data_IF_095132144781
#
_entry.id   IF_095132144781
#
_cell.length_a   1.000
_cell.length_b   1.000
_cell.length_c   1.000
_cell.angle_alpha   90.00
_cell.angle_beta   90.00
_cell.angle_gamma   90.00
#
_symmetry.space_group_name_H-M   'P 1'
#
loop_
_entity.id
_entity.type
_entity.pdbx_description
1 polymer ?
#
# COMPACT_ATOMS: atom_id res chain seq x y z
N UNK A 1 -6.62 -51.99 -43.40
CA UNK A 1 -5.77 -51.73 -44.59
C UNK A 1 -5.73 -50.33 -44.89
N UNK A 2 -4.12 -50.17 -44.00
CA UNK A 2 -3.45 -48.38 -44.62
C UNK A 2 -3.55 -47.90 -45.47
N UNK A 3 -3.74 -46.42 -45.15
CA UNK A 3 -2.27 -45.72 -45.42
C UNK A 3 -3.23 -44.00 -44.99
N UNK A 4 -3.01 -44.05 -43.59
CA UNK A 4 -2.58 -42.43 -43.41
C UNK A 4 -1.89 -41.79 -43.75
N UNK A 5 -1.85 -41.15 -45.31
CA UNK A 5 -0.39 -39.99 -45.34
C UNK A 5 -0.22 -39.21 -44.52
N UNK A 6 0.75 -38.48 -43.71
CA UNK A 6 1.28 -37.75 -43.34
C UNK A 6 1.66 -36.31 -44.12
N UNK A 7 1.44 -35.21 -44.00
CA UNK A 7 2.04 -34.18 -44.58
C UNK A 7 1.87 -33.15 -43.57
N UNK A 8 2.38 -32.32 -44.05
CA UNK A 8 3.99 -31.90 -42.45
C UNK A 8 3.16 -31.15 -41.81
N UNK A 9 3.78 -30.40 -40.98
CA UNK A 9 3.61 -29.18 -39.74
C UNK A 9 3.83 -28.44 -40.54
N UNK A 10 3.41 -27.18 -40.69
CA UNK A 10 3.94 -25.70 -40.70
C UNK A 10 2.48 -25.33 -40.32
N UNK A 11 2.40 -24.47 -39.24
CA UNK A 11 2.05 -23.51 -38.67
C UNK A 11 1.52 -23.76 -36.97
N UNK A 12 2.70 -24.11 -36.70
CA UNK A 12 2.88 -23.35 -34.87
C UNK A 12 3.53 -21.85 -35.53
N UNK A 13 2.50 -20.96 -35.53
CA UNK A 13 3.12 -19.36 -35.60
C UNK A 13 4.21 -19.70 -34.60
N UNK A 14 5.35 -19.28 -35.08
CA UNK A 14 6.48 -19.00 -34.24
C UNK A 14 6.00 -17.75 -33.55
N UNK A 15 5.51 -17.35 -31.91
CA UNK A 15 5.58 -16.50 -31.62
C UNK A 15 7.34 -16.11 -31.64
N UNK A 16 7.71 -15.78 -32.43
CA UNK A 16 8.60 -15.01 -32.31
C UNK A 16 7.98 -13.73 -31.61
N UNK A 17 8.49 -13.92 -30.42
CA UNK A 17 8.63 -12.48 -29.20
C UNK A 17 10.24 -11.80 -30.60
N UNK A 18 9.92 -11.22 -31.50
CA UNK A 18 11.08 -10.34 -31.70
C UNK A 18 10.85 -9.22 -30.21
N UNK A 19 11.65 -9.75 -29.57
CA UNK A 19 11.96 -8.67 -28.32
C UNK A 19 12.68 -7.66 -28.83
N UNK A 20 12.13 -7.04 -28.87
CA UNK A 20 12.68 -5.27 -29.42
C UNK A 20 13.59 -5.06 -28.94
N UNK A 21 15.01 -5.44 -29.78
CA UNK A 21 16.36 -5.19 -29.82
C UNK A 21 16.69 -3.84 -30.70
N UNK A 22 15.95 -2.70 -29.73
CA UNK A 22 15.53 -1.36 -29.37
C UNK A 22 16.15 -1.10 -28.54
N UNK A 23 17.43 -0.40 -28.55
CA UNK A 23 18.17 -0.29 -27.12
C UNK A 23 17.44 1.08 -26.85
N UNK A 24 16.58 1.75 -27.49
CA UNK A 24 15.90 2.81 -26.84
C UNK A 24 14.81 1.93 -26.46
N UNK A 25 13.57 1.37 -26.93
CA UNK A 25 12.81 0.52 -26.29
C UNK A 25 13.25 0.02 -25.02
N UNK A 26 14.38 -0.87 -25.16
CA UNK A 26 14.54 -1.33 -23.74
C UNK A 26 14.63 -0.43 -22.35
N UNK A 27 16.02 0.92 -23.05
CA UNK A 27 15.95 1.62 -22.01
C UNK A 27 14.93 2.79 -21.57
N UNK A 28 13.81 2.59 -21.91
CA UNK A 28 11.99 3.34 -22.03
C UNK A 28 11.63 2.07 -21.21
N UNK A 29 11.63 0.64 -21.16
CA UNK A 29 11.40 0.27 -20.36
C UNK A 29 11.62 0.13 -18.88
N UNK A 30 12.77 0.29 -18.99
CA UNK A 30 13.69 0.60 -17.58
C UNK A 30 13.03 1.92 -17.28
N UNK A 31 13.33 2.55 -17.35
CA UNK A 31 12.85 4.02 -16.87
C UNK A 31 11.68 3.94 -16.61
N UNK A 32 10.38 3.40 -17.16
CA UNK A 32 9.16 3.45 -16.72
C UNK A 32 8.73 2.10 -15.51
N UNK A 33 9.56 0.99 -15.26
CA UNK A 33 9.70 0.31 -14.10
C UNK A 33 10.26 0.91 -12.98
N UNK A 34 11.54 2.07 -13.20
CA UNK A 34 11.78 2.79 -12.43
C UNK A 34 11.20 3.33 -11.34
N UNK A 35 10.48 4.36 -12.42
CA UNK A 35 9.24 5.38 -12.05
C UNK A 35 8.43 4.75 -11.19
N UNK A 36 7.73 3.58 -11.76
CA UNK A 36 6.49 2.63 -11.06
C UNK A 36 7.37 2.50 -9.57
N UNK A 37 8.37 2.03 -9.26
CA UNK A 37 8.70 1.57 -8.06
C UNK A 37 9.09 2.87 -6.77
N UNK A 38 9.45 4.25 -7.98
CA UNK A 38 9.57 5.73 -7.08
C UNK A 38 8.54 5.58 -6.53
N UNK A 39 7.66 5.75 -7.43
CA UNK A 39 5.73 5.85 -6.98
C UNK A 39 5.53 4.72 -6.12
N UNK A 40 5.76 3.75 -6.26
CA UNK A 40 4.83 2.62 -5.00
C UNK A 40 5.78 3.20 -3.82
N UNK A 41 7.24 3.69 -3.69
CA UNK A 41 7.70 4.06 -2.58
C UNK A 41 7.08 5.46 -2.00
N UNK A 42 6.86 6.19 -2.72
CA UNK A 42 6.64 7.65 -2.29
C UNK A 42 4.87 7.50 -1.96
N UNK A 43 4.34 6.62 -1.85
CA UNK A 43 2.81 6.55 -2.51
C UNK A 43 2.72 5.66 -0.89
N UNK A 44 3.53 4.40 -0.44
CA UNK A 44 3.73 3.73 1.00
C UNK A 44 4.35 4.89 1.77
N UNK A 45 5.15 5.85 1.66
CA UNK A 45 5.75 6.89 3.07
C UNK A 45 5.24 8.03 2.89
N UNK A 46 4.02 8.36 1.41
CA UNK A 46 3.51 9.68 1.44
C UNK A 46 2.08 9.81 2.63
N UNK A 47 2.61 10.78 3.86
CA UNK A 47 1.42 11.09 4.74
C UNK A 47 1.02 12.34 4.22
N UNK A 48 -0.24 12.65 3.65
CA UNK A 48 -1.28 13.73 3.61
C UNK A 48 -0.98 14.86 4.84
N UNK A 49 0.25 15.49 5.07
CA UNK A 49 0.18 16.91 5.66
C UNK A 49 -0.98 17.70 5.51
N UNK A 50 -2.31 17.54 6.03
CA UNK A 50 -3.25 18.62 5.49
C UNK A 50 -2.82 19.81 6.81
N UNK A 51 -2.29 21.12 6.07
CA UNK A 51 -2.23 22.84 7.15
C UNK A 51 -1.52 21.97 8.61
N UNK A 52 -0.25 21.44 7.86
CA UNK A 52 0.77 20.44 9.35
C UNK A 52 0.14 19.55 9.75
N UNK A 53 -0.88 19.11 9.62
CA UNK A 53 -1.50 17.76 10.28
C UNK A 53 -1.34 16.66 9.70
N UNK A 54 -0.66 15.42 10.69
CA UNK A 54 -0.44 13.90 10.15
C UNK A 54 -1.88 13.40 10.06
N UNK A 55 -2.44 12.61 9.38
CA UNK A 55 -3.57 11.48 9.21
C UNK A 55 -2.60 10.56 9.25
N UNK A 56 -3.30 9.43 9.75
CA UNK A 56 -2.94 8.03 10.22
C UNK A 56 -4.21 7.24 9.53
N UNK A 57 -3.58 6.03 8.74
CA UNK A 57 -4.56 4.60 8.03
C UNK A 57 -4.57 4.05 9.37
N UNK A 58 -5.96 3.68 9.78
CA UNK A 58 -5.84 2.49 10.49
C UNK A 58 -4.59 1.36 10.87
N UNK A 59 -4.35 1.19 9.70
CA UNK A 59 -3.07 0.28 9.65
C UNK A 59 -1.73 0.88 10.57
N UNK A 60 -1.68 2.31 10.23
CA UNK A 60 -0.66 2.99 11.09
C UNK A 60 -0.75 3.27 12.49
N UNK A 61 -2.26 3.43 12.57
CA UNK A 61 -2.51 3.91 13.90
C UNK A 61 -2.84 2.15 15.12
N UNK A 62 -2.73 0.93 14.12
CA UNK A 62 -2.54 -0.06 14.68
C UNK A 62 -0.94 -0.79 14.60
N UNK A 63 -0.16 -0.02 13.99
CA UNK A 63 1.32 -0.33 14.06
C UNK A 63 2.02 0.81 15.50
N UNK A 64 1.43 1.65 15.33
CA UNK A 64 2.11 2.90 16.37
C UNK A 64 1.27 2.59 17.76
N UNK A 65 0.51 2.00 17.95
CA UNK A 65 -0.31 1.61 19.56
C UNK A 65 0.05 0.51 20.06
N UNK A 66 0.63 -0.48 18.66
CA UNK A 66 0.73 -2.13 19.03
C UNK A 66 -0.33 -3.04 19.13
N UNK A 67 -1.45 -2.52 18.40
CA UNK A 67 -2.70 -3.06 18.67
C UNK A 67 -3.40 -3.50 17.16
N UNK A 68 -4.55 -4.72 17.92
CA UNK A 68 -5.33 -5.17 16.83
C UNK A 68 -6.33 -4.82 15.87
N UNK A 69 -6.40 -4.80 14.28
CA UNK A 69 -7.38 -3.94 14.08
C UNK A 69 -9.19 -4.44 14.80
N UNK A 70 -9.22 -5.28 15.62
CA UNK A 70 -10.42 -5.70 16.29
C UNK A 70 -10.28 -5.10 17.55
N UNK A 71 -9.05 -4.57 18.42
CA UNK A 71 -9.01 -3.87 19.37
C UNK A 71 -9.24 -2.19 18.93
N UNK A 72 -8.54 -1.87 17.55
CA UNK A 72 -9.28 -0.48 16.94
C UNK A 72 -10.84 -0.47 16.28
N UNK A 73 -11.13 -1.18 16.02
CA UNK A 73 -12.94 -1.41 16.03
C UNK A 73 -13.39 -1.15 17.21
N UNK A 74 -12.90 -1.53 18.58
CA UNK A 74 -13.41 -1.21 19.72
C UNK A 74 -13.44 0.01 20.02
N UNK A 75 -12.02 0.36 20.20
CA UNK A 75 -11.42 1.75 20.27
C UNK A 75 -12.52 2.78 19.54
N UNK A 76 -13.00 2.69 18.41
CA UNK A 76 -13.76 3.18 17.52
C UNK A 76 -15.54 2.99 17.93
N UNK A 77 -15.91 1.90 18.60
CA UNK A 77 -17.32 1.78 19.09
C UNK A 77 -17.52 1.98 20.34
N UNK A 78 -16.47 2.66 20.98
CA UNK A 78 -16.42 2.80 22.79
C UNK A 78 -15.96 4.36 22.41
N UNK A 79 -15.83 4.73 21.18
CA UNK A 79 -15.32 6.12 21.10
C UNK A 79 -14.22 6.65 21.96
N UNK A 80 -13.33 5.67 21.92
CA UNK A 80 -12.06 6.49 23.04
C UNK A 80 -11.04 7.01 21.73
N UNK A 81 -11.06 6.48 20.52
CA UNK A 81 -10.55 7.24 19.60
C UNK A 81 -10.94 7.91 18.84
N UNK A 82 -10.84 9.30 19.06
CA UNK A 82 -11.42 10.91 18.02
C UNK A 82 -11.08 9.54 16.22
N UNK A 83 -12.13 9.93 15.02
CA UNK A 83 -11.98 9.14 14.03
C UNK A 83 -12.49 10.37 12.72
N UNK A 84 -11.77 10.42 12.13
CA UNK A 84 -12.63 11.08 10.43
C UNK A 84 -13.21 9.84 9.18
N UNK A 85 -13.94 10.23 9.31
CA UNK A 85 -14.74 9.26 7.85
C UNK A 85 -14.89 10.21 6.84
N UNK A 86 -13.93 10.08 5.43
CA UNK A 86 -13.75 10.60 4.48
C UNK A 86 -14.05 10.05 3.47
N UNK A 87 -15.17 10.08 2.89
CA UNK A 87 -15.70 8.76 1.41
C UNK A 87 -15.12 7.49 1.95
N UNK A 88 -16.05 7.39 2.62
CA UNK A 88 -15.98 5.46 3.51
C UNK A 88 -14.28 5.11 3.89
N UNK A 89 -13.31 5.87 3.94
CA UNK A 89 -12.31 5.53 4.50
C UNK A 89 -11.78 6.60 5.63
N UNK A 90 -11.71 5.58 6.68
CA UNK A 90 -11.43 6.10 8.30
C UNK A 90 -9.84 6.42 8.69
N UNK A 91 -10.20 7.84 8.84
CA UNK A 91 -8.19 8.44 9.16
C UNK A 91 -8.21 9.14 10.28
N UNK A 92 -6.93 8.96 11.16
CA UNK A 92 -6.86 9.48 12.26
C UNK A 92 -6.23 10.53 12.54
N UNK A 93 -6.37 11.38 13.52
CA UNK A 93 -5.32 12.72 13.40
C UNK A 93 -4.48 12.15 14.41
N UNK A 94 -3.16 12.33 14.43
CA UNK A 94 -1.93 12.06 14.92
C UNK A 94 -1.62 12.82 16.45
N UNK A 95 -2.10 13.95 16.14
CA UNK A 95 -2.45 15.34 17.03
C UNK A 95 -3.23 14.85 18.44
N UNK A 96 -4.26 13.88 17.68
CA UNK A 96 -5.65 13.66 18.20
C UNK A 96 -5.37 12.40 19.53
N UNK A 97 -4.34 11.66 18.92
CA UNK A 97 -3.96 10.25 19.49
C UNK A 97 -2.99 10.75 20.52
N UNK A 98 -1.94 11.63 20.45
CA UNK A 98 -1.29 12.19 21.19
C UNK A 98 -1.76 12.47 22.75
N UNK A 99 -2.68 13.41 22.44
CA UNK A 99 -3.18 14.14 23.47
C UNK A 99 -3.85 13.15 23.82
N UNK A 100 -4.39 12.29 23.72
CA UNK A 100 -5.53 11.04 24.11
C UNK A 100 -4.05 9.99 25.30
N UNK A 101 -3.41 9.92 24.89
CA UNK A 101 -1.99 9.32 25.45
C UNK A 101 -1.36 10.24 26.27
N UNK A 102 -1.52 11.55 26.06
CA UNK A 102 -1.22 12.42 27.00
C UNK A 102 -1.78 12.52 28.18
N UNK A 103 -3.28 12.65 28.41
CA UNK A 103 -4.38 12.50 29.12
C UNK A 103 -4.57 11.37 30.01
N UNK A 104 -4.21 10.21 29.65
CA UNK A 104 -4.02 8.64 30.09
C UNK A 104 -2.78 8.27 30.64
N UNK A 105 -1.60 9.38 30.54
CA UNK A 105 -0.43 9.21 30.85
C UNK A 105 0.06 8.77 32.35
N UNK A 106 -0.29 7.84 33.28
CA UNK A 106 0.26 7.42 34.55
C UNK A 106 1.66 7.23 34.67
N UNK A 107 2.24 8.94 35.55
CA UNK A 107 3.36 8.65 35.95
C UNK A 107 3.79 8.58 36.86
N UNK A 108 4.34 6.72 36.58
CA UNK A 108 4.98 6.29 37.54
C UNK A 108 6.09 7.10 38.54
N UNK A 109 5.83 8.27 39.56
CA UNK A 109 6.31 8.84 40.40
C UNK A 109 6.97 7.83 41.49
N UNK A 110 8.14 7.06 40.83
CA UNK A 110 8.40 6.19 42.46
C UNK A 110 8.96 7.19 43.82
N UNK A 111 8.22 7.05 44.45
CA UNK A 111 8.74 7.14 45.36
C UNK A 111 9.78 6.65 46.70
#
# INVERSE_FOLDING_TARGET
MYRLCSKPDSRTIPLKMDLFENDEIIAHQEMITLLRTRIESILKNYRPVMNGEIYLSGEDVCKLLHISKRTLQQYRDDNILPYIQIGGKIIYKESDILTILEQNYISQKTV
#
